data_IF_312416649587
#
_entry.id   IF_312416649587
#
_cell.length_a   1.000
_cell.length_b   1.000
_cell.length_c   1.000
_cell.angle_alpha   90.00
_cell.angle_beta   90.00
_cell.angle_gamma   90.00
#
_symmetry.space_group_name_H-M   'P 1'
#
loop_
_entity.id
_entity.type
_entity.pdbx_description
1 polymer ?
#
# COMPACT_ATOMS: atom_id res chain seq x y z
N UNK A 1 54.50 37.83 66.33
CA UNK A 1 55.19 39.53 66.90
C UNK A 1 55.63 40.19 65.18
N UNK A 2 54.60 41.92 65.36
CA UNK A 2 54.08 42.57 65.94
C UNK A 2 52.63 42.51 65.25
N UNK A 3 52.50 43.60 65.98
CA UNK A 3 51.08 44.67 65.77
C UNK A 3 51.22 45.64 65.29
N UNK A 4 50.34 46.64 64.99
CA UNK A 4 49.03 47.21 65.71
C UNK A 4 48.07 47.52 64.73
N UNK A 5 46.46 47.57 64.42
CA UNK A 5 45.94 49.08 64.42
C UNK A 5 45.34 49.55 63.49
N UNK A 6 44.12 50.37 63.09
CA UNK A 6 42.91 50.59 64.10
C UNK A 6 41.73 50.78 63.60
N UNK A 7 40.19 50.45 63.52
CA UNK A 7 39.10 50.58 62.77
C UNK A 7 38.39 51.67 63.21
N UNK A 8 36.86 52.52 62.79
CA UNK A 8 35.72 51.63 62.43
C UNK A 8 34.93 52.27 61.45
N UNK A 9 33.47 52.49 61.57
CA UNK A 9 32.93 51.96 60.78
C UNK A 9 31.47 52.94 60.47
N UNK A 10 30.16 52.48 59.97
CA UNK A 10 29.20 53.72 58.48
C UNK A 10 28.00 53.73 58.82
N UNK A 11 26.83 54.05 58.18
CA UNK A 11 25.48 53.62 57.33
C UNK A 11 25.12 53.62 56.48
N UNK A 12 24.20 53.24 55.66
CA UNK A 12 23.10 53.02 55.41
C UNK A 12 23.18 53.49 53.39
N UNK A 13 22.51 53.77 52.83
CA UNK A 13 20.53 53.56 52.77
C UNK A 13 20.18 52.97 51.39
N UNK A 14 18.80 52.72 50.91
CA UNK A 14 18.59 52.71 49.11
C UNK A 14 17.26 53.56 48.95
N UNK A 15 16.95 53.72 47.75
CA UNK A 15 15.66 53.42 47.30
C UNK A 15 15.20 52.42 46.01
N UNK A 16 14.05 52.19 45.65
CA UNK A 16 13.95 51.49 44.25
C UNK A 16 12.81 52.46 43.62
N UNK A 17 12.70 51.98 42.39
CA UNK A 17 10.88 52.03 41.82
C UNK A 17 11.07 52.04 40.07
N UNK A 18 10.01 51.90 39.98
CA UNK A 18 9.36 50.89 38.33
C UNK A 18 7.84 51.11 38.29
N UNK A 19 7.79 51.85 36.70
CA UNK A 19 6.05 51.63 36.54
C UNK A 19 5.91 52.03 35.10
N UNK A 20 4.83 50.72 34.73
CA UNK A 20 4.11 51.10 33.61
C UNK A 20 4.39 51.16 32.40
N UNK A 21 2.96 50.77 31.50
CA UNK A 21 2.41 50.02 30.39
C UNK A 21 1.68 50.76 29.42
N UNK A 22 1.34 50.54 28.02
CA UNK A 22 0.11 50.18 27.25
C UNK A 22 0.40 52.00 27.00
N UNK A 23 0.74 51.87 25.71
CA UNK A 23 -0.15 52.20 23.82
C UNK A 23 1.06 52.70 22.41
N UNK A 24 1.45 51.66 22.16
CA UNK A 24 0.43 51.33 20.80
C UNK A 24 0.54 52.63 19.65
N UNK A 25 0.67 52.06 18.21
CA UNK A 25 0.80 52.68 16.95
C UNK A 25 1.62 53.78 16.57
N UNK A 26 2.70 53.26 15.86
CA UNK A 26 2.96 53.75 14.51
C UNK A 26 4.12 53.18 13.67
N UNK A 27 3.96 52.00 11.99
CA UNK A 27 4.34 52.34 11.33
C UNK A 27 6.04 52.90 10.83
N UNK A 28 6.96 51.21 10.55
CA UNK A 28 7.56 51.36 9.36
C UNK A 28 7.74 52.76 8.26
N UNK A 29 8.88 52.39 7.96
CA UNK A 29 9.40 52.04 7.03
C UNK A 29 11.20 51.42 6.78
N UNK A 30 11.53 50.27 6.73
CA UNK A 30 12.85 49.63 5.78
C UNK A 30 14.26 49.89 5.79
N UNK A 31 15.29 49.37 6.15
CA UNK A 31 15.57 48.19 5.34
C UNK A 31 16.27 47.17 5.73
N UNK A 32 15.63 46.10 5.41
CA UNK A 32 16.64 45.16 4.92
C UNK A 32 17.64 44.51 5.52
N UNK A 33 18.09 43.53 6.44
CA UNK A 33 18.99 42.68 6.24
C UNK A 33 18.08 40.92 5.71
N UNK A 34 19.17 40.23 4.77
CA UNK A 34 18.44 39.14 4.34
C UNK A 34 19.02 38.04 5.23
N UNK A 35 17.94 38.16 5.96
CA UNK A 35 17.25 36.67 6.98
C UNK A 35 17.16 35.43 5.46
N UNK A 36 17.83 34.11 5.81
CA UNK A 36 18.10 33.49 4.95
C UNK A 36 16.67 32.26 4.87
N UNK A 37 16.01 32.60 4.15
CA UNK A 37 14.59 31.78 4.15
C UNK A 37 14.09 30.55 4.36
N UNK A 38 13.16 30.95 5.42
CA UNK A 38 12.70 30.03 5.85
C UNK A 38 12.53 28.57 5.06
N UNK A 39 13.47 27.32 5.39
CA UNK A 39 12.90 26.05 4.49
C UNK A 39 11.46 25.36 4.70
N UNK A 40 10.93 26.06 3.80
CA UNK A 40 9.14 25.77 3.45
C UNK A 40 9.63 24.05 3.49
N UNK A 41 9.79 23.62 4.68
CA UNK A 41 9.57 21.52 4.61
C UNK A 41 8.08 21.58 3.47
N UNK A 42 8.74 21.25 2.62
CA UNK A 42 7.37 20.70 1.78
C UNK A 42 6.83 19.60 2.07
N UNK A 43 6.12 19.51 2.98
CA UNK A 43 5.16 18.29 3.23
C UNK A 43 3.76 18.33 1.92
N UNK A 44 4.44 17.64 0.98
CA UNK A 44 3.59 17.09 -0.22
C UNK A 44 2.11 16.69 0.28
N UNK A 45 0.98 17.40 0.26
CA UNK A 45 -0.42 16.84 -0.10
C UNK A 45 -0.61 16.10 -0.88
N UNK A 46 -0.92 14.90 -0.81
CA UNK A 46 -1.45 13.86 -1.83
C UNK A 46 -2.67 13.90 -1.72
N UNK A 47 -2.84 13.50 -3.22
CA UNK A 47 -4.61 12.79 -3.35
C UNK A 47 -4.34 11.04 -3.06
N UNK A 48 -5.27 10.76 -1.71
CA UNK A 48 -5.32 8.85 -1.96
C UNK A 48 -6.64 8.77 -1.78
N UNK A 49 -7.09 7.59 -2.46
CA UNK A 49 -7.85 7.27 -2.81
C UNK A 49 -8.13 6.36 -1.50
N UNK A 50 -9.39 6.57 -0.07
CA UNK A 50 -9.60 5.79 1.10
C UNK A 50 -11.11 5.07 0.74
N UNK A 51 -10.81 3.60 1.14
CA UNK A 51 -11.79 2.75 1.24
C UNK A 51 -12.12 2.14 2.35
N UNK A 52 -13.22 2.24 2.66
CA UNK A 52 -13.45 1.79 4.21
C UNK A 52 -13.89 -0.01 4.18
N UNK A 53 -13.79 -0.67 4.80
CA UNK A 53 -14.82 -1.69 5.88
C UNK A 53 -16.29 -1.90 5.54
N UNK A 54 -16.66 -0.61 4.89
CA UNK A 54 -17.95 -0.56 4.37
C UNK A 54 -18.25 -0.69 2.88
N UNK A 55 -17.43 -0.55 2.26
CA UNK A 55 -16.96 -0.62 0.89
C UNK A 55 -16.98 0.54 0.19
N UNK A 56 -17.22 1.67 0.99
CA UNK A 56 -17.29 3.14 0.85
C UNK A 56 -15.81 3.67 0.45
N UNK A 57 -16.02 4.33 -0.64
CA UNK A 57 -14.56 4.95 -1.71
C UNK A 57 -14.76 6.54 -1.53
N UNK A 58 -13.62 7.17 -0.73
CA UNK A 58 -13.50 8.92 -0.14
C UNK A 58 -12.34 9.52 -0.43
N UNK A 59 -12.03 10.41 -1.31
CA UNK A 59 -10.55 11.18 -1.96
C UNK A 59 -10.42 12.06 -0.64
N UNK A 60 -9.29 11.42 -0.15
CA UNK A 60 -8.38 12.53 1.26
C UNK A 60 -7.27 12.64 0.70
N UNK A 61 -7.31 14.39 1.00
CA UNK A 61 -6.01 15.09 0.56
C UNK A 61 -5.48 15.48 1.90
N UNK A 62 -4.33 14.46 2.08
CA UNK A 62 -3.38 13.76 2.83
C UNK A 62 -1.87 14.00 3.13
N UNK A 63 -1.59 14.79 3.87
CA UNK A 63 0.20 14.94 3.89
C UNK A 63 0.73 14.00 4.47
N UNK A 64 2.17 14.25 4.27
CA UNK A 64 3.08 12.64 4.62
C UNK A 64 2.81 12.55 6.17
N UNK A 65 2.67 13.61 7.52
CA UNK A 65 2.44 13.59 8.89
C UNK A 65 1.91 13.27 9.19
N UNK A 66 0.40 13.50 7.89
CA UNK A 66 -1.02 13.12 8.65
C UNK A 66 -1.34 11.10 8.59
N UNK A 67 -0.71 10.77 7.48
CA UNK A 67 -0.94 9.74 6.73
C UNK A 67 0.47 8.68 8.26
N UNK A 68 1.50 9.26 8.40
CA UNK A 68 2.08 8.45 9.54
C UNK A 68 1.49 8.24 10.75
N UNK A 69 0.77 9.72 11.06
CA UNK A 69 -0.05 9.63 12.51
C UNK A 69 -1.05 8.48 12.38
N UNK A 70 -2.23 8.20 11.41
CA UNK A 70 -3.40 7.66 11.11
C UNK A 70 -2.98 6.09 10.85
N UNK A 71 -1.88 5.42 10.14
CA UNK A 71 -1.46 4.49 9.67
C UNK A 71 -0.07 3.64 11.12
N UNK A 72 0.62 5.05 11.98
CA UNK A 72 1.45 3.92 12.61
C UNK A 72 2.78 4.05 11.93
N UNK A 73 2.93 4.56 10.59
CA UNK A 73 3.75 3.83 9.34
C UNK A 73 4.98 4.98 9.51
N UNK A 74 6.14 4.60 10.15
CA UNK A 74 7.77 5.40 10.03
C UNK A 74 7.70 5.69 8.75
N UNK A 75 8.36 7.47 8.65
CA UNK A 75 8.44 7.74 7.73
C UNK A 75 9.47 7.66 6.54
N UNK A 76 9.94 6.02 6.48
CA UNK A 76 10.71 5.80 5.99
C UNK A 76 10.04 4.86 4.62
N UNK A 77 8.58 4.03 5.04
CA UNK A 77 8.05 3.06 4.10
C UNK A 77 6.90 3.83 3.50
N UNK A 78 6.73 4.98 3.86
CA UNK A 78 6.32 6.02 3.01
C UNK A 78 7.32 6.67 1.78
N UNK A 79 8.38 6.51 1.62
CA UNK A 79 8.93 7.03 0.82
C UNK A 79 9.23 5.84 -0.25
N UNK A 80 8.91 4.23 -0.16
CA UNK A 80 8.42 3.16 -1.00
C UNK A 80 7.44 3.48 -2.36
N UNK A 81 6.36 3.82 -1.11
CA UNK A 81 5.40 4.67 -2.10
C UNK A 81 5.28 6.18 -2.87
N UNK A 82 6.45 6.83 -2.54
CA UNK A 82 6.86 7.75 -3.39
C UNK A 82 6.40 7.89 -5.21
N UNK A 83 5.84 8.47 -5.94
CA UNK A 83 5.74 8.52 -7.23
C UNK A 83 7.12 9.01 -8.01
N UNK A 84 8.11 9.78 -7.03
CA UNK A 84 9.07 10.42 -7.59
C UNK A 84 10.38 9.34 -7.93
N UNK A 85 10.09 8.10 -7.09
CA UNK A 85 11.38 7.27 -6.68
C UNK A 85 10.69 5.88 -7.26
N UNK A 86 11.89 5.09 -7.90
CA UNK A 86 11.35 3.89 -8.75
C UNK A 86 11.90 3.10 -7.45
N UNK A 87 11.29 2.54 -6.52
CA UNK A 87 11.28 1.40 -5.87
C UNK A 87 11.04 -0.10 -6.30
N UNK A 88 11.46 -1.51 -6.37
CA UNK A 88 11.08 -2.78 -6.75
C UNK A 88 9.97 -3.44 -6.33
N UNK A 89 9.10 -3.71 -6.55
CA UNK A 89 7.87 -4.37 -5.95
C UNK A 89 8.32 -4.93 -4.80
N UNK A 90 7.67 -4.53 -3.70
CA UNK A 90 7.67 -4.80 -2.27
C UNK A 90 5.96 -5.04 -1.07
N UNK A 91 6.38 -6.37 -0.60
CA UNK A 91 5.06 -6.08 0.59
C UNK A 91 5.73 -6.24 2.02
N UNK A 92 5.54 -4.96 2.70
CA UNK A 92 6.04 -4.72 4.34
C UNK A 92 4.90 -4.63 5.29
N UNK A 93 4.96 -6.24 5.71
CA UNK A 93 3.83 -6.10 7.74
C UNK A 93 4.72 -5.21 8.02
N UNK A 94 3.41 -4.47 8.45
CA UNK A 94 3.96 -4.10 10.04
C UNK A 94 2.61 -4.15 10.85
N UNK A 95 3.14 -3.89 12.51
CA UNK A 95 1.98 -4.06 13.68
C UNK A 95 0.69 -3.47 13.20
N UNK A 96 0.18 -2.56 12.27
CA UNK A 96 -0.58 -1.59 12.60
C UNK A 96 -1.19 -1.97 11.16
N UNK A 97 -0.37 -1.85 9.80
CA UNK A 97 -0.55 -1.66 8.04
C UNK A 97 0.03 -2.69 7.52
N UNK A 98 -0.17 -2.78 6.35
CA UNK A 98 0.75 -3.72 5.26
C UNK A 98 1.06 -2.14 4.11
N UNK A 99 2.22 -2.05 4.15
CA UNK A 99 2.51 -1.45 2.70
C UNK A 99 2.77 -2.20 0.98
N UNK A 100 2.39 -1.56 0.28
CA UNK A 100 2.37 -2.33 -0.57
C UNK A 100 2.60 -1.82 -1.83
N UNK A 101 4.01 -2.01 -2.64
CA UNK A 101 4.11 -1.35 -3.61
C UNK A 101 4.40 -2.73 -4.62
N UNK A 102 3.50 -2.73 -5.81
CA UNK A 102 3.16 -3.82 -6.60
C UNK A 102 3.05 -3.64 -8.07
N UNK A 103 3.54 -3.61 -9.04
CA UNK A 103 3.79 -2.61 -10.60
C UNK A 103 2.88 -1.39 -10.08
N UNK A 104 1.94 -1.40 -10.83
CA UNK A 104 1.19 0.15 -10.36
C UNK A 104 0.54 0.45 -9.44
N UNK A 105 0.08 -0.61 -8.30
CA UNK A 105 -0.52 -0.27 -7.25
C UNK A 105 0.29 -0.19 -6.11
N UNK A 106 0.26 1.07 -5.41
CA UNK A 106 0.63 1.97 -4.68
C UNK A 106 -0.08 1.96 -3.59
N UNK A 107 -0.10 0.85 -2.30
CA UNK A 107 -1.30 0.94 -1.27
C UNK A 107 -0.82 0.88 0.48
N UNK A 108 -1.35 1.35 1.03
CA UNK A 108 -1.48 0.93 2.82
C UNK A 108 -2.62 0.05 3.16
N UNK A 109 -2.56 -1.27 3.44
CA UNK A 109 -3.55 -1.41 4.03
C UNK A 109 -3.82 -1.40 5.48
N UNK A 110 -4.83 -1.36 6.23
CA UNK A 110 -4.78 -0.90 7.36
C UNK A 110 -6.21 -2.43 7.85
N UNK A 111 -6.01 -2.71 9.22
CA UNK A 111 -7.56 -3.83 9.64
C UNK A 111 -9.04 -3.75 9.36
N UNK A 112 -9.23 -1.74 9.02
CA UNK A 112 -10.28 -1.62 8.84
C UNK A 112 -10.62 -0.43 7.24
N UNK A 113 -9.34 0.15 6.61
CA UNK A 113 -9.41 0.92 5.46
C UNK A 113 -8.42 0.37 4.70
N UNK A 114 -8.42 0.80 3.68
CA UNK A 114 -7.17 0.77 2.64
C UNK A 114 -7.36 2.40 1.76
N UNK A 115 -5.73 2.54 1.74
CA UNK A 115 -5.16 3.82 1.34
C UNK A 115 -4.13 3.49 -0.20
N UNK A 116 -5.13 3.73 -0.94
CA UNK A 116 -4.59 4.22 -2.31
C UNK A 116 -3.71 5.53 -2.96
N UNK A 117 -2.64 5.07 -3.69
CA UNK A 117 -2.37 6.40 -4.26
C UNK A 117 -2.65 6.37 -5.94
N UNK A 118 -2.10 7.62 -6.81
CA UNK A 118 -2.49 7.80 -7.98
C UNK A 118 -3.87 6.72 -8.47
N UNK A 119 -4.85 6.84 -7.26
CA UNK A 119 -6.15 6.30 -8.45
C UNK A 119 -6.67 7.04 -9.42
N UNK A 120 -6.28 8.01 -9.70
CA UNK A 120 -6.37 8.77 -11.26
C UNK A 120 -5.85 7.65 -12.52
N UNK A 121 -4.59 6.84 -12.11
CA UNK A 121 -3.79 6.51 -13.25
C UNK A 121 -4.98 4.90 -13.82
N UNK A 122 -5.56 5.20 -15.45
CA UNK A 122 -6.21 4.02 -15.64
C UNK A 122 -5.94 2.68 -15.82
N UNK A 123 -4.48 2.62 -15.30
CA UNK A 123 -4.05 0.87 -14.86
C UNK A 123 -4.62 0.94 -13.98
N UNK A 124 -4.78 1.93 -12.44
CA UNK A 124 -5.42 1.82 -11.24
C UNK A 124 -6.75 1.44 -11.08
N UNK A 125 -7.66 2.33 -11.97
CA UNK A 125 -8.84 2.20 -11.99
C UNK A 125 -9.58 0.58 -12.03
N UNK A 126 -9.63 -0.07 -12.81
CA UNK A 126 -9.96 -1.41 -12.94
C UNK A 126 -10.15 -2.54 -11.43
N UNK A 127 -8.15 -2.18 -11.09
CA UNK A 127 -8.10 -2.98 -9.49
C UNK A 127 -9.39 -2.06 -8.13
N UNK A 128 -9.60 -0.96 -8.88
CA UNK A 128 -10.33 -0.05 -7.60
C UNK A 128 -11.65 -0.58 -7.20
N UNK A 129 -11.76 -0.58 -8.31
CA UNK A 129 -13.60 -1.07 -8.64
C UNK A 129 -13.89 -2.96 -7.95
N UNK A 130 -12.48 -3.28 -8.68
CA UNK A 130 -12.67 -4.70 -7.92
C UNK A 130 -12.05 -4.97 -6.74
N UNK A 131 -11.57 -4.51 -6.50
CA UNK A 131 -11.55 -4.05 -4.64
C UNK A 131 -11.79 -3.61 -4.43
N UNK A 132 -13.33 -2.28 -4.16
CA UNK A 132 -14.56 -2.51 -4.04
C UNK A 132 -15.66 -3.36 -4.04
N UNK A 133 -15.37 -4.18 -5.02
CA UNK A 133 -16.64 -5.25 -5.25
C UNK A 133 -16.86 -6.53 -4.41
N UNK A 134 -14.98 -6.73 -3.65
CA UNK A 134 -14.55 -7.60 -2.68
C UNK A 134 -15.01 -7.43 -1.11
N UNK A 135 -14.50 -6.34 -1.55
CA UNK A 135 -14.87 -5.72 0.64
C UNK A 135 -16.06 -5.39 0.58
N UNK A 136 -17.34 -5.37 -0.62
CA UNK A 136 -19.00 -5.10 -0.49
C UNK A 136 -19.42 -6.86 0.11
N UNK A 137 -18.75 -7.88 -0.61
CA UNK A 137 -18.77 -9.06 -0.07
C UNK A 137 -18.43 -9.36 1.25
N UNK A 138 -17.43 -8.96 1.56
CA UNK A 138 -16.56 -9.33 2.61
C UNK A 138 -17.69 -8.59 4.10
N UNK A 139 -17.98 -7.10 3.72
CA UNK A 139 -18.16 -7.09 4.69
C UNK A 139 -20.33 -7.74 4.66
N UNK A 140 -20.78 -7.74 3.36
CA UNK A 140 -22.21 -8.74 3.83
C UNK A 140 -22.00 -10.34 3.99
N UNK A 141 -20.88 -10.60 3.84
CA UNK A 141 -20.63 -12.16 4.59
C UNK A 141 -20.04 -12.20 6.04
N UNK A 142 -19.81 -10.66 6.76
CA UNK A 142 -19.65 -10.69 8.08
C UNK A 142 -21.17 -10.16 8.87
N UNK A 143 -21.38 -9.62 8.62
CA UNK A 143 -23.19 -9.11 9.07
C UNK A 143 -24.02 -10.57 9.04
N UNK A 144 -23.84 -11.29 7.87
CA UNK A 144 -25.00 -12.96 8.27
C UNK A 144 -24.02 -13.34 9.41
N UNK A 145 -22.93 -13.25 10.01
CA UNK A 145 -22.86 -14.32 10.96
C UNK A 145 -23.05 -13.62 12.53
N UNK A 146 -23.74 -12.22 12.35
CA UNK A 146 -23.44 -11.53 14.08
C UNK A 146 -25.44 -11.74 14.31
N UNK A 147 -25.97 -12.40 13.32
CA UNK A 147 -27.85 -12.02 13.72
C UNK A 147 -27.86 -13.56 13.48
N UNK A 148 -27.62 -14.84 13.72
CA UNK A 148 -28.21 -15.98 13.62
C UNK A 148 -28.31 -16.92 14.54
N UNK A 149 -29.44 -17.06 15.23
CA UNK A 149 -29.84 -18.38 15.79
C UNK A 149 -30.64 -19.12 14.86
N UNK A 150 -30.62 -20.52 15.09
CA UNK A 150 -30.93 -21.45 13.74
C UNK A 150 -30.86 -21.26 12.35
N UNK A 151 -30.20 -22.54 11.73
CA UNK A 151 -31.10 -23.39 10.31
C UNK A 151 -31.41 -22.41 9.53
N UNK A 152 -30.96 -21.53 8.53
CA UNK A 152 -31.28 -22.32 7.00
C UNK A 152 -29.94 -22.21 6.23
N UNK A 153 -29.17 -23.47 5.59
CA UNK A 153 -28.57 -23.69 4.70
C UNK A 153 -28.02 -22.01 3.52
N UNK A 154 -27.30 -21.30 3.79
CA UNK A 154 -26.97 -20.46 2.67
C UNK A 154 -25.68 -21.20 1.86
N UNK A 155 -26.56 -21.70 0.92
CA UNK A 155 -25.50 -22.08 -0.42
C UNK A 155 -25.00 -21.24 -0.98
N UNK A 156 -23.30 -21.30 -0.45
CA UNK A 156 -21.98 -20.21 -1.16
C UNK A 156 -22.44 -20.65 -2.75
N UNK A 157 -22.96 -20.07 -3.39
CA UNK A 157 -23.04 -20.23 -4.93
C UNK A 157 -21.61 -19.36 -5.85
N UNK A 158 -20.51 -19.39 -5.18
CA UNK A 158 -19.31 -18.81 -5.92
C UNK A 158 -19.42 -19.67 -7.19
N UNK A 159 -18.72 -18.63 -8.02
CA UNK A 159 -19.16 -19.22 -9.82
C UNK A 159 -17.56 -20.29 -9.97
N UNK A 160 -17.30 -21.13 -8.92
CA UNK A 160 -15.94 -21.93 -9.61
C UNK A 160 -16.55 -22.69 -10.65
N UNK A 161 -16.21 -21.96 -11.77
CA UNK A 161 -16.01 -22.29 -13.66
C UNK A 161 -15.14 -21.24 -14.20
N UNK A 162 -14.26 -21.82 -14.59
CA UNK A 162 -13.37 -20.65 -14.97
C UNK A 162 -12.52 -19.63 -13.77
N UNK A 163 -11.36 -19.73 -13.96
CA UNK A 163 -10.12 -20.72 -14.40
C UNK A 163 -9.11 -21.20 -13.10
N UNK A 164 -9.25 -22.63 -13.20
CA UNK A 164 -7.96 -23.06 -12.44
C UNK A 164 -7.58 -24.81 -13.03
N UNK A 165 -6.76 -24.82 -14.19
CA UNK A 165 -6.67 -25.98 -14.15
C UNK A 165 -5.29 -26.45 -13.84
N UNK A 166 -5.23 -27.74 -13.05
CA UNK A 166 -3.61 -28.69 -13.09
C UNK A 166 -2.50 -28.14 -11.90
N UNK A 167 -2.88 -28.35 -10.62
CA UNK A 167 -1.59 -29.11 -9.84
C UNK A 167 -1.95 -30.67 -9.51
N UNK A 168 -3.32 -31.12 -9.01
CA UNK A 168 -3.53 -31.83 -8.39
C UNK A 168 -3.82 -33.10 -9.59
N UNK A 169 -2.96 -34.17 -10.37
CA UNK A 169 -3.57 -34.76 -10.94
C UNK A 169 -2.40 -35.72 -11.55
N UNK A 170 -1.17 -36.52 -10.18
CA UNK A 170 -0.44 -37.76 -10.25
C UNK A 170 -0.44 -38.49 -9.33
N UNK A 171 -0.38 -39.64 -9.23
CA UNK A 171 -1.32 -40.97 -8.04
C UNK A 171 -2.80 -40.49 -7.89
N UNK A 172 -3.39 -41.58 -7.89
CA UNK A 172 -3.20 -42.64 -8.44
C UNK A 172 -4.31 -43.86 -9.17
N UNK A 173 -3.84 -44.62 -10.02
CA UNK A 173 -4.62 -45.47 -10.70
C UNK A 173 -4.91 -46.99 -9.48
N UNK A 174 -6.03 -46.98 -9.33
CA UNK A 174 -6.38 -48.68 -8.74
C UNK A 174 -7.84 -48.77 -8.75
N UNK A 175 -9.20 -49.56 -9.25
CA UNK A 175 -10.26 -50.24 -9.21
C UNK A 175 -11.01 -50.01 -7.90
N UNK A 176 -11.76 -50.52 -8.81
CA UNK A 176 -13.21 -50.34 -7.74
C UNK A 176 -13.77 -51.19 -6.41
N UNK A 177 -13.91 -50.77 -5.30
CA UNK A 177 -14.02 -51.96 -4.47
C UNK A 177 -15.36 -51.25 -3.48
N UNK A 178 -16.33 -51.93 -3.64
CA UNK A 178 -17.72 -51.99 -2.84
C UNK A 178 -17.93 -52.21 -1.41
N UNK A 179 -17.99 -51.26 -0.78
CA UNK A 179 -18.78 -51.66 0.64
C UNK A 179 -18.62 -50.11 1.59
N UNK A 180 -20.06 -50.33 2.34
CA UNK A 180 -20.02 -49.46 3.58
C UNK A 180 -19.39 -50.06 4.78
N UNK A 181 -19.15 -48.68 5.41
CA UNK A 181 -18.37 -48.47 6.88
C UNK A 181 -18.53 -47.14 6.91
N UNK A 182 -19.21 -46.97 8.58
CA UNK A 182 -19.16 -45.37 9.38
C UNK A 182 -18.28 -45.83 10.13
N UNK A 183 -17.31 -44.25 9.35
CA UNK A 183 -17.14 -43.29 10.55
C UNK A 183 -16.37 -42.16 9.60
N UNK A 184 -16.02 -40.90 9.94
CA UNK A 184 -16.62 -40.59 11.58
C UNK A 184 -15.56 -38.84 11.46
N UNK A 185 -15.55 -38.52 11.79
CA UNK A 185 -15.40 -36.68 12.28
C UNK A 185 -15.19 -36.53 10.46
N UNK A 186 -15.65 -35.56 9.50
CA UNK A 186 -15.49 -34.46 8.29
C UNK A 186 -15.51 -33.18 9.50
N UNK A 187 -14.36 -32.59 10.19
CA UNK A 187 -14.58 -31.59 10.97
C UNK A 187 -14.60 -29.82 10.37
N UNK A 188 -16.09 -29.31 10.79
CA UNK A 188 -16.82 -28.97 10.03
C UNK A 188 -15.39 -27.65 9.79
N UNK A 189 -15.05 -27.56 8.69
CA UNK A 189 -14.44 -26.50 7.83
C UNK A 189 -15.54 -25.20 7.46
N UNK A 190 -15.99 -25.05 8.31
CA UNK A 190 -16.94 -23.75 8.27
C UNK A 190 -16.25 -22.04 7.81
N UNK A 191 -16.57 -21.83 6.60
CA UNK A 191 -15.87 -20.94 5.73
C UNK A 191 -15.63 -20.00 7.11
N UNK A 192 -14.00 -19.86 7.40
CA UNK A 192 -13.77 -18.22 7.77
C UNK A 192 -13.48 -17.26 6.79
N UNK A 193 -14.05 -16.35 7.07
CA UNK A 193 -13.71 -15.23 6.53
C UNK A 193 -12.63 -14.95 6.42
N UNK A 194 -11.65 -14.35 5.94
CA UNK A 194 -10.16 -13.71 5.25
C UNK A 194 -10.60 -12.71 6.17
N UNK A 195 -9.66 -12.02 7.46
CA UNK A 195 -9.88 -10.38 7.68
C UNK A 195 -9.65 -9.32 6.52
N UNK A 196 -10.53 -8.44 7.25
CA UNK A 196 -10.13 -7.37 5.82
C UNK A 196 -8.92 -6.62 5.18
N UNK A 197 -8.02 -6.88 5.93
CA UNK A 197 -6.49 -6.46 5.53
C UNK A 197 -5.79 -7.52 4.45
N UNK A 198 -6.27 -8.76 4.84
CA UNK A 198 -6.04 -10.41 3.62
C UNK A 198 -6.87 -10.33 2.54
N UNK A 199 -8.32 -9.95 2.98
CA UNK A 199 -9.49 -9.63 1.51
C UNK A 199 -8.73 -8.32 0.47
N UNK A 200 -8.12 -7.49 1.14
CA UNK A 200 -7.19 -6.55 0.64
C UNK A 200 -6.03 -6.61 -0.25
N UNK A 201 -5.18 -7.63 0.45
CA UNK A 201 -4.01 -8.25 0.19
C UNK A 201 -4.11 -8.80 -1.08
N UNK A 202 -4.66 -9.70 -1.06
CA UNK A 202 -5.14 -11.13 -1.95
C UNK A 202 -5.59 -10.22 -3.15
N UNK A 203 -6.84 -9.17 -3.12
CA UNK A 203 -7.03 -8.25 -4.61
C UNK A 203 -5.89 -7.83 -5.25
N UNK A 204 -4.82 -7.26 -4.08
CA UNK A 204 -3.74 -6.43 -4.57
C UNK A 204 -2.71 -7.55 -5.46
N UNK A 205 -2.42 -9.02 -4.86
CA UNK A 205 -1.97 -10.08 -5.30
C UNK A 205 -2.17 -10.12 -6.65
N UNK A 206 -3.40 -10.72 -6.81
CA UNK A 206 -4.13 -11.21 -7.69
C UNK A 206 -4.04 -9.74 -9.03
N UNK A 207 -4.59 -8.30 -8.88
CA UNK A 207 -4.40 -7.74 -10.07
C UNK A 207 -2.64 -7.47 -10.24
N UNK A 208 -2.03 -7.40 -9.39
CA UNK A 208 -0.59 -7.63 -9.75
C UNK A 208 0.16 -8.64 -10.72
N UNK A 209 -0.06 -9.91 -10.33
CA UNK A 209 -0.09 -11.20 -10.88
C UNK A 209 -0.57 -11.42 -12.44
N UNK A 210 -2.13 -10.91 -12.30
CA UNK A 210 -2.95 -10.33 -13.84
C UNK A 210 -2.44 -9.35 -14.55
N UNK A 211 -1.41 -8.54 -14.20
CA UNK A 211 -0.98 -7.61 -15.01
C UNK A 211 0.49 -8.21 -15.66
N UNK A 212 0.80 -8.96 -14.80
CA UNK A 212 2.57 -9.58 -15.14
C UNK A 212 2.04 -10.96 -16.06
N UNK A 213 1.05 -11.62 -15.74
CA UNK A 213 0.38 -12.46 -17.11
C UNK A 213 -0.19 -11.59 -17.83
N UNK A 214 -0.69 -10.62 -18.18
CA UNK A 214 -1.13 -9.70 -19.51
C UNK A 214 0.23 -9.28 -20.52
N UNK A 215 1.05 -8.79 -19.38
CA UNK A 215 2.28 -8.28 -20.56
C UNK A 215 3.12 -9.54 -21.11
N UNK A 216 3.25 -11.05 -20.10
CA UNK A 216 3.87 -12.14 -20.63
C UNK A 216 2.90 -12.67 -22.14
N UNK A 217 1.65 -12.48 -21.58
CA UNK A 217 0.38 -13.21 -22.90
C UNK A 217 1.01 -11.99 -24.04
N UNK A 218 1.26 -11.12 -23.90
CA UNK A 218 1.18 -9.59 -24.86
C UNK A 218 1.93 -10.16 -25.95
N UNK A 219 3.54 -10.28 -25.39
CA UNK A 219 5.01 -10.41 -25.51
C UNK A 219 4.92 -11.59 -26.30
N UNK A 220 4.46 -13.09 -25.55
CA UNK A 220 4.28 -14.15 -26.69
C UNK A 220 3.60 -13.92 -28.00
N UNK A 221 2.85 -13.15 -28.23
CA UNK A 221 1.79 -13.04 -29.01
C UNK A 221 2.11 -12.43 -30.09
N UNK A 222 3.34 -11.30 -29.74
CA UNK A 222 4.53 -10.63 -30.16
C UNK A 222 5.46 -11.68 -31.17
N UNK A 223 6.07 -12.30 -29.76
CA UNK A 223 7.55 -13.38 -29.90
C UNK A 223 7.25 -14.35 -31.50
N UNK A 224 6.40 -15.11 -31.40
CA UNK A 224 5.94 -15.94 -32.22
C UNK A 224 6.27 -15.37 -33.66
N UNK A 225 5.30 -14.69 -34.35
CA UNK A 225 5.11 -14.39 -35.32
C UNK A 225 6.37 -13.04 -35.52
N UNK A 226 7.55 -12.64 -34.73
CA UNK A 226 9.07 -12.35 -34.94
C UNK A 226 10.00 -13.75 -35.22
N UNK A 227 9.51 -14.57 -34.60
CA UNK A 227 10.99 -15.32 -34.74
C UNK A 227 10.34 -16.50 -35.89
N UNK A 228 9.16 -16.54 -36.54
CA UNK A 228 8.86 -16.93 -37.95
C UNK A 228 9.74 -16.23 -38.97
N UNK A 229 9.39 -14.78 -38.86
CA UNK A 229 10.17 -13.85 -39.63
C UNK A 229 11.74 -13.79 -39.89
N UNK A 230 12.09 -13.66 -38.72
CA UNK A 230 13.26 -14.03 -38.74
C UNK A 230 14.00 -15.47 -39.08
N UNK A 231 13.43 -16.29 -38.89
CA UNK A 231 13.60 -17.69 -39.40
C UNK A 231 13.53 -18.01 -41.21
N UNK A 232 12.31 -16.97 -41.62
CA UNK A 232 12.05 -16.78 -43.28
C UNK A 232 13.15 -15.91 -43.79
N UNK A 233 13.00 -14.60 -42.60
CA UNK A 233 14.53 -13.87 -43.56
C UNK A 233 15.07 -13.01 -42.61
N UNK A 234 16.56 -13.41 -42.31
CA UNK A 234 17.63 -12.78 -41.52
C UNK A 234 18.01 -11.58 -42.06
N UNK A 235 17.56 -10.38 -41.11
CA UNK A 235 17.49 -9.08 -41.89
C UNK A 235 18.03 -8.02 -40.29
N UNK A 236 18.53 -6.90 -40.23
CA UNK A 236 19.05 -6.19 -39.43
C UNK A 236 17.42 -6.11 -38.56
N UNK A 237 16.28 -5.46 -39.15
CA UNK A 237 15.16 -4.81 -38.79
C UNK A 237 14.43 -6.37 -38.33
N UNK A 238 14.51 -7.73 -38.69
CA UNK A 238 13.94 -8.84 -37.75
C UNK A 238 14.67 -9.20 -36.18
N UNK A 239 16.38 -8.84 -36.91
CA UNK A 239 17.43 -9.34 -35.47
C UNK A 239 16.64 -8.16 -34.53
N UNK A 240 16.08 -7.29 -35.01
CA UNK A 240 16.20 -5.63 -33.70
C UNK A 240 14.72 -6.29 -33.24
N UNK A 241 13.72 -6.35 -33.70
CA UNK A 241 12.44 -6.47 -33.14
C UNK A 241 12.55 -7.85 -32.37
N UNK A 242 13.26 -8.66 -32.73
CA UNK A 242 13.84 -10.19 -31.53
C UNK A 242 14.71 -9.46 -30.70
N UNK A 243 15.68 -8.25 -30.65
CA UNK A 243 16.41 -8.01 -29.37
C UNK A 243 15.76 -7.25 -28.65
N UNK A 244 14.71 -6.42 -29.23
CA UNK A 244 13.68 -5.76 -28.58
C UNK A 244 12.54 -6.69 -27.58
N UNK A 245 11.49 -7.57 -28.16
CA UNK A 245 11.14 -8.93 -27.51
C UNK A 245 12.04 -9.16 -26.68
N UNK A 246 13.39 -9.87 -26.47
CA UNK A 246 14.60 -10.30 -25.91
C UNK A 246 14.11 -9.37 -24.65
N UNK A 247 14.72 -8.27 -24.51
CA UNK A 247 14.57 -6.49 -23.50
C UNK A 247 13.66 -6.67 -22.84
N UNK A 248 12.23 -6.74 -23.77
CA UNK A 248 10.96 -6.97 -22.88
C UNK A 248 11.07 -8.31 -22.12
N UNK A 249 11.28 -9.47 -22.70
CA UNK A 249 11.05 -10.24 -21.37
C UNK A 249 12.09 -10.86 -20.57
N UNK A 250 13.65 -10.09 -20.72
CA UNK A 250 14.23 -9.69 -19.57
C UNK A 250 13.90 -8.55 -18.36
N UNK A 251 13.24 -7.91 -18.83
CA UNK A 251 12.52 -6.84 -18.10
C UNK A 251 11.35 -7.38 -17.23
N UNK A 252 10.23 -8.46 -17.83
CA UNK A 252 9.97 -9.21 -16.99
C UNK A 252 10.04 -10.11 -15.89
N UNK A 253 11.09 -10.78 -17.08
CA UNK A 253 11.53 -11.72 -15.61
C UNK A 253 12.50 -11.05 -14.58
N UNK A 254 12.98 -10.19 -14.91
CA UNK A 254 13.77 -9.38 -13.57
C UNK A 254 12.61 -8.92 -12.81
N UNK A 255 11.47 -8.78 -13.23
CA UNK A 255 10.38 -7.96 -12.43
C UNK A 255 9.43 -9.03 -11.33
N UNK A 256 9.51 -10.35 -12.06
CA UNK A 256 8.90 -11.49 -11.53
C UNK A 256 9.92 -12.12 -10.24
N UNK A 257 11.47 -12.06 -10.58
CA UNK A 257 12.14 -12.80 -9.29
C UNK A 257 12.55 -11.58 -8.41
N UNK A 258 11.49 -10.52 -7.90
CA UNK A 258 11.93 -9.77 -6.98
C UNK A 258 11.10 -9.65 -5.31
#
# INVERSE_FOLDING_TARGET
MTATGTPPPPPSSKPEDDPDLSNRYAVIPNQTLPFTTHRKKGTSIRSWLLLDSTAHTFRLEAGKHSIMRRTGLPGRDLRILDPLLSYPSTVLGRERAIVINLEHIKAIITAQEVLLLNSKDPSVTPFVDELQRRILLHYQANQSKEGAIDDTNCIIRTTSQNLLPKISQLQSLSEEGRGEEKQGLETQEGTKTLPFEFVALEACLEAACGCLESETRTLEQEAHPALDRLTSKISTLNLERVRQIKSRLVAITGRVQK
#
